data_IF_065145639335
#
_entry.id   IF_065145639335
#
_cell.length_a   1.000
_cell.length_b   1.000
_cell.length_c   1.000
_cell.angle_alpha   90.00
_cell.angle_beta   90.00
_cell.angle_gamma   90.00
#
_symmetry.space_group_name_H-M   'P 1'
#
loop_
_entity.id
_entity.type
_entity.pdbx_description
1 polymer ?
#
# COMPACT_ATOMS: atom_id res chain seq x y z
N UNK A 1 11.24 -16.74 10.20
CA UNK A 1 10.05 -16.71 10.03
C UNK A 1 9.89 -15.32 8.85
N UNK A 2 9.19 -15.41 7.89
CA UNK A 2 9.15 -14.40 7.08
C UNK A 2 8.22 -13.15 7.79
N UNK A 3 8.59 -11.86 8.41
CA UNK A 3 7.71 -10.74 8.53
C UNK A 3 6.19 -10.46 7.56
N UNK A 4 5.20 -9.73 7.87
CA UNK A 4 4.40 -9.59 7.28
C UNK A 4 4.46 -8.41 7.71
N UNK A 5 3.97 -6.90 6.35
CA UNK A 5 3.64 -5.43 6.86
C UNK A 5 2.17 -5.24 5.78
N UNK A 6 1.48 -4.60 6.42
CA UNK A 6 0.29 -4.44 6.02
C UNK A 6 0.14 -3.31 5.44
N UNK A 7 -0.20 -2.68 4.14
CA UNK A 7 -0.33 -1.34 3.86
C UNK A 7 -1.67 -1.07 3.28
N UNK A 8 -2.27 0.46 4.45
CA UNK A 8 -3.76 0.58 4.70
C UNK A 8 -3.35 1.75 3.49
N UNK A 9 -4.87 1.48 3.14
CA UNK A 9 -5.56 2.84 2.37
C UNK A 9 -7.49 2.60 2.43
N UNK A 10 -7.86 3.71 2.10
CA UNK A 10 -9.15 3.29 2.77
C UNK A 10 -10.00 2.35 1.34
N UNK A 11 -9.95 3.04 0.59
CA UNK A 11 -10.14 2.27 -0.68
C UNK A 11 -9.16 0.97 -1.23
N UNK A 12 -8.01 1.39 -0.73
CA UNK A 12 -6.84 0.11 -1.23
C UNK A 12 -7.27 -0.08 -2.89
N UNK A 13 -7.46 0.67 -3.66
CA UNK A 13 -7.55 0.71 -5.12
C UNK A 13 -6.35 1.60 -5.87
N UNK A 14 -5.69 2.47 -5.09
CA UNK A 14 -4.07 2.76 -5.39
C UNK A 14 -2.81 2.73 -4.85
N UNK A 15 -2.45 3.33 -3.76
CA UNK A 15 -1.21 4.04 -2.97
C UNK A 15 -0.96 2.43 -1.98
N UNK A 16 -1.84 1.99 -1.58
CA UNK A 16 -1.72 0.31 -0.76
C UNK A 16 -1.21 -0.83 -1.92
N UNK A 17 -1.99 -0.53 -3.16
CA UNK A 17 -1.55 -1.49 -4.03
C UNK A 17 -0.51 -1.22 -4.66
N UNK A 18 0.38 -0.22 -4.99
CA UNK A 18 1.73 -0.26 -5.15
C UNK A 18 2.77 -0.57 -4.58
N UNK A 19 2.09 0.27 -2.90
CA UNK A 19 3.57 -0.54 -2.25
C UNK A 19 3.10 -1.90 -2.26
N UNK A 20 2.56 -2.69 -1.85
CA UNK A 20 2.88 -4.05 -2.08
C UNK A 20 3.13 -4.46 -2.97
N UNK A 21 2.99 -4.35 -4.26
CA UNK A 21 3.83 -4.80 -4.91
C UNK A 21 5.18 -4.82 -5.73
N UNK A 22 5.46 -3.11 -4.86
CA UNK A 22 6.96 -3.20 -4.75
C UNK A 22 7.63 -3.58 -3.88
N UNK A 23 7.26 -4.04 -2.81
CA UNK A 23 7.54 -4.31 -1.32
C UNK A 23 7.77 -5.91 -2.15
N UNK A 24 7.05 -6.49 -2.32
CA UNK A 24 6.71 -8.09 -2.82
C UNK A 24 7.77 -8.80 -3.78
N UNK A 25 8.01 -7.28 -4.64
CA UNK A 25 9.23 -7.43 -5.64
C UNK A 25 10.66 -7.29 -4.86
N UNK A 26 10.72 -6.43 -4.53
CA UNK A 26 12.13 -6.30 -3.41
C UNK A 26 12.56 -7.19 -2.56
N UNK A 27 11.53 -7.55 -1.90
CA UNK A 27 11.44 -8.27 -0.61
C UNK A 27 12.34 -10.18 -0.66
N UNK A 28 11.78 -10.46 -2.22
CA UNK A 28 11.94 -11.18 -2.66
C UNK A 28 12.13 -13.19 -1.94
N UNK A 29 10.85 -12.58 -1.10
CA UNK A 29 10.49 -13.69 -0.62
C UNK A 29 11.27 -13.61 0.87
N UNK A 30 11.74 -12.60 1.35
CA UNK A 30 11.90 -12.74 2.41
C UNK A 30 11.50 -11.62 3.45
N UNK A 31 10.67 -11.56 3.15
CA UNK A 31 9.31 -10.52 4.20
C UNK A 31 7.94 -10.54 3.07
N UNK A 32 7.15 -10.53 3.25
CA UNK A 32 5.32 -10.39 3.26
C UNK A 32 4.87 -9.02 3.27
N UNK A 33 4.43 -8.76 1.64
CA UNK A 33 3.56 -7.32 2.44
C UNK A 33 1.87 -7.57 1.54
N UNK A 34 1.01 -7.09 2.51
CA UNK A 34 -0.32 -7.41 2.40
C UNK A 34 -0.84 -5.50 2.12
N UNK A 35 -1.89 -5.56 0.95
CA UNK A 35 -2.42 -4.37 1.44
C UNK A 35 -3.87 -4.64 0.89
N UNK A 36 -4.82 -3.90 2.43
CA UNK A 36 -5.97 -3.50 2.75
C UNK A 36 -6.82 -2.27 2.53
N UNK A 37 -8.13 -2.59 2.77
CA UNK A 37 -8.62 -0.49 2.96
C UNK A 37 -9.61 -0.65 4.07
N UNK A 38 -10.16 0.20 4.65
CA UNK A 38 -11.48 0.18 5.66
C UNK A 38 -12.84 0.07 4.85
N UNK A 39 -12.72 0.74 3.37
CA UNK A 39 -13.89 0.69 2.44
C UNK A 39 -13.00 0.49 1.49
N UNK A 40 -13.15 -0.64 0.85
CA UNK A 40 -12.47 -1.22 -0.09
C UNK A 40 -13.29 -0.76 -1.46
N UNK A 41 -12.27 -0.01 -2.41
CA UNK A 41 -13.45 -0.43 -3.78
C UNK A 41 -13.57 -1.35 -4.40
N UNK A 42 -13.99 -1.23 -5.64
CA UNK A 42 -14.67 -2.48 -6.61
C UNK A 42 -13.04 -2.88 -7.52
N UNK A 43 -12.34 -1.76 -7.87
CA UNK A 43 -11.39 -2.09 -8.41
C UNK A 43 -10.09 -1.60 -7.97
N UNK A 44 -8.97 -1.91 -8.93
CA UNK A 44 -7.73 -1.03 -8.69
C UNK A 44 -7.96 -0.15 -9.69
N UNK A 45 -7.60 1.33 -9.51
CA UNK A 45 -7.50 1.96 -10.22
C UNK A 45 -6.65 1.91 -11.25
N UNK A 46 -7.42 2.24 -12.51
CA UNK A 46 -7.19 1.91 -14.11
C UNK A 46 -5.59 2.59 -14.11
N UNK A 47 -5.60 4.25 -13.42
CA UNK A 47 -4.36 4.72 -14.29
C UNK A 47 -3.16 4.52 -13.25
N UNK A 48 -3.59 3.62 -12.41
CA UNK A 48 -2.76 3.22 -11.07
C UNK A 48 -1.83 2.00 -11.60
N UNK A 49 -2.66 1.09 -12.35
CA UNK A 49 -2.29 0.10 -13.00
C UNK A 49 -1.10 0.20 -14.35
N UNK A 50 -1.93 1.01 -15.03
CA UNK A 50 -1.20 1.46 -16.16
C UNK A 50 0.50 2.26 -15.66
N UNK A 51 0.48 2.84 -14.58
CA UNK A 51 1.65 3.78 -14.18
C UNK A 51 3.04 2.75 -13.57
N UNK A 52 1.81 1.45 -12.95
CA UNK A 52 2.62 -0.05 -12.59
C UNK A 52 2.94 -0.81 -13.88
N UNK A 53 2.40 -0.63 -15.01
CA UNK A 53 2.68 -1.59 -15.76
C UNK A 53 4.17 -0.76 -16.53
N UNK A 54 4.21 0.40 -16.27
CA UNK A 54 5.20 0.87 -16.98
C UNK A 54 6.91 0.83 -16.21
N UNK A 55 6.75 0.07 -15.23
CA UNK A 55 8.24 0.00 -14.22
C UNK A 55 8.14 -1.57 -14.51
N UNK A 56 7.32 -2.44 -15.01
CA UNK A 56 7.40 -4.12 -15.10
C UNK A 56 6.30 -4.39 -14.45
N UNK A 57 5.90 -4.15 -13.54
CA UNK A 57 4.78 -4.43 -12.55
C UNK A 57 3.50 -4.62 -12.89
N UNK A 58 2.76 -5.90 -13.38
CA UNK A 58 1.39 -5.46 -13.47
C UNK A 58 0.34 -6.34 -12.53
N UNK A 59 -0.19 -5.30 -12.10
CA UNK A 59 -1.73 -5.38 -11.13
C UNK A 59 -2.62 -5.51 -10.95
N UNK A 60 -3.20 -5.31 -12.55
CA UNK A 60 -4.62 -5.38 -13.23
C UNK A 60 -5.27 -6.72 -12.72
N UNK A 61 -4.72 -7.85 -12.41
CA UNK A 61 -5.57 -8.95 -11.98
C UNK A 61 -5.64 -8.92 -9.87
N UNK A 62 -5.48 -7.59 -9.58
CA UNK A 62 -5.59 -7.30 -8.41
C UNK A 62 -6.85 -7.02 -7.82
N UNK A 63 -6.96 -7.04 -6.90
CA UNK A 63 -8.63 -6.92 -5.87
C UNK A 63 -8.45 -5.88 -5.28
N UNK A 64 -9.24 -4.95 -4.63
CA UNK A 64 -8.96 -3.84 -3.55
C UNK A 64 -9.59 -5.14 -2.22
N UNK A 65 -9.06 -5.22 -0.89
CA UNK A 65 -9.45 -6.28 0.21
C UNK A 65 -9.40 -5.56 1.74
N UNK A 66 -10.81 -6.02 1.93
CA UNK A 66 -11.21 -5.61 3.42
C UNK A 66 -10.14 -6.11 4.40
N UNK A 67 -9.40 -4.60 5.29
CA UNK A 67 -8.51 -4.96 6.57
C UNK A 67 -9.39 -5.93 7.28
N UNK A 68 -8.86 -7.20 7.59
CA UNK A 68 -9.41 -8.22 8.88
C UNK A 68 -8.25 -7.87 10.22
N UNK A 69 -8.99 -8.32 11.45
CA UNK A 69 -8.19 -8.61 12.45
C UNK A 69 -6.86 -9.56 12.01
N UNK A 70 -7.43 -10.58 11.69
CA UNK A 70 -6.15 -11.58 11.21
C UNK A 70 -4.88 -10.68 10.26
N UNK A 71 -5.30 -9.92 9.59
CA UNK A 71 -4.00 -8.53 9.05
C UNK A 71 -3.23 -8.33 10.23
N UNK A 72 -4.48 -7.67 10.58
CA UNK A 72 -4.21 -6.89 12.03
C UNK A 72 -3.19 -7.44 12.79
N UNK A 73 -3.46 -8.46 13.00
CA UNK A 73 -2.63 -9.51 14.10
C UNK A 73 -1.29 -9.79 13.18
N UNK A 74 -1.44 -10.39 12.34
CA UNK A 74 0.23 -10.65 11.71
C UNK A 74 0.94 -9.97 11.19
N UNK A 75 0.65 -8.41 11.04
CA UNK A 75 1.43 -7.46 11.06
C UNK A 75 2.46 -7.06 11.87
N UNK A 76 3.59 -6.91 11.79
CA UNK A 76 4.81 -6.92 11.99
C UNK A 76 4.97 -5.36 11.78
N UNK A 77 4.29 -4.79 10.93
CA UNK A 77 4.51 -3.39 10.64
C UNK A 77 2.81 -2.50 10.07
N UNK A 78 2.36 -1.59 10.29
CA UNK A 78 0.86 -1.41 9.69
C UNK A 78 1.32 0.12 8.91
N UNK A 79 1.14 0.19 7.79
CA UNK A 79 1.26 1.66 7.45
C UNK A 79 0.71 1.92 6.92
N UNK A 80 -0.14 3.21 6.93
CA UNK A 80 -1.30 3.88 6.58
C UNK A 80 -0.73 4.83 5.26
N UNK A 81 -1.45 4.92 4.44
CA UNK A 81 -1.09 5.97 3.13
C UNK A 81 -1.46 7.21 3.25
N UNK A 82 -1.93 7.67 4.52
CA UNK A 82 -2.46 9.10 3.93
C UNK A 82 -4.14 8.96 4.68
N UNK A 83 -4.48 8.65 5.50
CA UNK A 83 -5.53 8.57 5.84
C UNK A 83 -6.45 9.89 6.08
N UNK A 84 -5.97 10.78 6.76
CA UNK A 84 -6.68 11.96 6.71
C UNK A 84 -7.86 11.86 7.09
N UNK A 85 -8.46 13.53 6.66
CA UNK A 85 -10.33 13.32 7.13
C UNK A 85 -10.89 12.69 6.64
N UNK A 86 -10.30 11.78 5.50
CA UNK A 86 -11.36 11.41 4.39
C UNK A 86 -11.89 10.01 4.85
N UNK A 87 -10.85 9.24 6.01
CA UNK A 87 -11.10 8.28 6.53
C UNK A 87 -12.58 7.98 7.11
N UNK A 88 -12.95 9.23 7.53
CA UNK A 88 -14.74 8.87 8.35
C UNK A 88 -14.19 8.38 9.84
N UNK A 89 -13.07 8.72 10.15
CA UNK A 89 -12.92 7.75 11.60
C UNK A 89 -12.23 6.52 11.41
N UNK A 90 -12.19 5.79 10.14
CA UNK A 90 -12.00 4.40 10.34
C UNK A 90 -10.81 3.99 9.70
N UNK A 91 -9.44 4.81 9.68
CA UNK A 91 -8.21 4.76 9.90
C UNK A 91 -7.52 3.86 11.05
N UNK A 92 -6.80 3.02 10.53
CA UNK A 92 -6.70 2.08 11.34
C UNK A 92 -5.59 2.75 12.21
N UNK A 93 -5.14 3.66 12.35
CA UNK A 93 -4.08 4.86 13.05
C UNK A 93 -4.70 5.17 14.13
N UNK A 94 -5.80 5.04 14.62
CA UNK A 94 -6.49 5.26 15.61
C UNK A 94 -6.92 3.93 16.62
N UNK A 95 -6.26 2.54 15.78
CA UNK A 95 -6.38 1.71 16.61
C UNK A 95 -5.49 0.52 17.29
N UNK A 96 -4.17 1.11 16.23
CA UNK A 96 -3.26 0.28 16.83
C UNK A 96 -2.17 1.30 16.20
N UNK A 97 -0.73 0.81 16.85
CA UNK A 97 0.32 1.37 16.13
C UNK A 97 0.83 1.54 15.00
N UNK A 98 1.05 2.70 14.05
CA UNK A 98 1.16 2.57 12.72
C UNK A 98 2.02 3.82 12.32
N UNK A 99 2.40 3.28 10.83
CA UNK A 99 3.26 4.26 10.34
C UNK A 99 2.16 5.46 9.55
N UNK A 100 2.16 6.75 9.29
CA UNK A 100 1.11 7.37 8.18
C UNK A 100 2.30 7.86 7.18
N UNK A 101 2.13 7.44 6.03
CA UNK A 101 3.36 7.95 4.80
C UNK A 101 2.76 9.24 4.28
N UNK A 102 1.52 9.58 4.58
CA UNK A 102 0.34 11.15 4.39
C UNK A 102 1.10 11.34 2.52
N UNK A 103 0.82 10.17 1.63
CA UNK A 103 0.85 10.34 0.63
C UNK A 103 -0.13 10.83 -0.29
N UNK A 104 -0.77 11.60 -1.46
CA UNK A 104 -1.88 12.32 -2.34
C UNK A 104 -2.59 11.08 -2.67
N UNK A 105 -3.59 11.15 -2.90
CA UNK A 105 -4.51 9.90 -3.24
C UNK A 105 -4.36 9.86 -4.35
N UNK A 106 -4.13 8.65 -5.42
CA UNK A 106 -4.21 8.94 -7.26
C UNK A 106 -4.90 9.35 -7.61
N UNK A 107 -6.10 9.05 -6.78
CA UNK A 107 -7.72 9.27 -7.63
C UNK A 107 -8.09 10.76 -8.39
N UNK A 108 -8.51 10.71 -9.79
CA UNK A 108 -9.03 11.78 -10.20
C UNK A 108 -7.73 12.20 -10.61
N UNK A 109 -6.33 11.86 -10.49
CA UNK A 109 -5.01 12.71 -11.08
C UNK A 109 -5.00 11.79 -12.47
N UNK A 110 -4.17 12.73 -13.41
CA UNK A 110 -3.80 12.11 -13.93
C UNK A 110 -1.89 11.07 -14.54
N UNK A 111 -1.95 10.58 -15.10
CA UNK A 111 -1.23 9.84 -15.51
C UNK A 111 0.55 10.42 -14.81
N UNK A 112 0.45 11.60 -15.20
CA UNK A 112 1.74 12.44 -14.53
C UNK A 112 1.79 12.52 -13.44
N UNK A 113 1.24 12.96 -13.00
CA UNK A 113 0.81 12.88 -11.21
C UNK A 113 0.96 11.82 -10.63
N UNK A 114 0.26 10.31 -11.05
CA UNK A 114 0.32 9.37 -10.71
C UNK A 114 1.88 8.86 -10.64
N UNK A 115 2.70 9.12 -11.58
CA UNK A 115 4.10 8.54 -11.64
C UNK A 115 4.63 8.87 -10.46
N UNK A 116 4.80 10.27 -10.12
CA UNK A 116 5.17 11.12 -8.97
C UNK A 116 5.06 10.70 -7.44
N UNK A 117 3.38 9.66 -7.62
CA UNK A 117 3.85 9.22 -6.37
C UNK A 117 3.68 7.79 -6.35
N UNK A 118 4.01 7.19 -7.75
CA UNK A 118 4.45 5.57 -7.57
C UNK A 118 5.86 5.64 -7.27
N UNK A 119 6.64 6.44 -8.07
CA UNK A 119 7.90 6.84 -7.25
C UNK A 119 8.47 7.29 -6.20
N UNK A 120 7.68 8.27 -5.77
CA UNK A 120 7.74 8.27 -4.21
C UNK A 120 7.26 7.17 -3.40
N UNK A 121 6.49 6.56 -3.41
CA UNK A 121 6.21 4.75 -2.62
C UNK A 121 7.12 4.24 -3.10
N UNK A 122 7.56 3.62 -4.45
CA UNK A 122 8.78 3.06 -4.47
C UNK A 122 9.91 3.37 -3.71
N UNK A 123 10.49 4.57 -3.52
CA UNK A 123 11.63 5.22 -2.67
C UNK A 123 11.23 5.08 -1.02
N UNK A 124 10.28 4.70 -0.66
CA UNK A 124 10.08 4.83 0.79
C UNK A 124 9.76 2.97 1.05
N UNK A 125 9.39 2.26 0.08
CA UNK A 125 9.42 0.91 0.24
C UNK A 125 10.76 0.40 0.31
N UNK A 126 11.56 1.11 -0.55
CA UNK A 126 13.09 0.12 -0.91
C UNK A 126 13.26 0.49 0.80
N UNK A 127 13.39 1.38 1.46
CA UNK A 127 13.83 1.62 2.72
C UNK A 127 13.19 0.84 3.32
N UNK A 128 12.18 0.60 3.76
CA UNK A 128 11.12 0.07 4.21
C UNK A 128 11.97 -1.72 4.53
N UNK A 129 11.74 -2.36 2.91
CA UNK A 129 12.44 -3.48 2.47
C UNK A 129 13.92 -4.11 3.16
N UNK A 130 14.46 -3.15 3.38
CA UNK A 130 15.92 -2.87 3.62
C UNK A 130 15.98 -2.91 5.57
N UNK A 131 15.06 -1.97 6.26
CA UNK A 131 14.70 -1.55 7.51
C UNK A 131 14.23 -3.47 7.87
N UNK A 132 13.34 -4.25 7.57
CA UNK A 132 12.42 -4.88 7.46
C UNK A 132 13.57 -6.32 7.72
N UNK A 133 14.03 -6.53 6.34
CA UNK A 133 15.19 -7.53 6.39
C UNK A 133 16.30 -7.71 6.48
N UNK A 134 16.63 -6.39 7.60
CA UNK A 134 18.44 -6.72 7.99
C UNK A 134 17.58 -6.66 9.65
N UNK A 135 16.71 -6.94 10.28
CA UNK A 135 16.33 -7.42 11.62
C UNK A 135 16.45 -8.65 11.63
#
# INVERSE_FOLDING_TARGET
MSKTVVFVCVHTSGRSQMAEAFFNQMAQGKALALSAGTQPGDNVNPVVVEAMREVGIDISGNKPKMLTLEMIEKAAKMITMGCGDDAGGLCPAGFIETEDWKLEDPKGKSLAQVRIIRDEIKKRVAALVQQITAE
#
